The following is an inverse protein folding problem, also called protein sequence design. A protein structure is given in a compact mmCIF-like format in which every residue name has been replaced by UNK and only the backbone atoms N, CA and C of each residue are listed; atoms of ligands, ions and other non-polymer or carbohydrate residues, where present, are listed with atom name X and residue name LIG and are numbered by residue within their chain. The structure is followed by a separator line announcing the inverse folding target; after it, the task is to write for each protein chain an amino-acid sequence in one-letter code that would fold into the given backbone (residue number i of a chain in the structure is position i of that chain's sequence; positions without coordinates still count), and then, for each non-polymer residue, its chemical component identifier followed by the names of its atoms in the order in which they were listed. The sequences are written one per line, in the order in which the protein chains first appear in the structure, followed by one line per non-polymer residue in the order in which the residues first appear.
data_IF_512840615515
#
_entry.id   IF_512840615515
#
_cell.length_a   1.000
_cell.length_b   1.000
_cell.length_c   1.000
_cell.angle_alpha   90.00
_cell.angle_beta   90.00
_cell.angle_gamma   90.00
#
_symmetry.space_group_name_H-M   'P 1'
#
loop_
_entity.id
_entity.type
_entity.pdbx_description
1 polymer ?
#
# COMPACT_ATOMS: atom_id res chain seq x y z
N UNK A 1 11.48 -12.86 -9.22
CA UNK A 1 10.45 -13.63 -9.95
C UNK A 1 9.73 -12.82 -8.70
N UNK A 2 8.57 -13.19 -8.33
CA UNK A 2 7.11 -12.54 -7.22
C UNK A 2 8.08 -12.85 -6.25
N UNK A 3 7.75 -12.03 -5.30
CA UNK A 3 8.01 -12.63 -3.54
C UNK A 3 6.72 -12.08 -2.77
N UNK A 4 7.00 -12.47 -1.80
CA UNK A 4 5.40 -12.26 -0.33
C UNK A 4 6.77 -11.59 0.44
N UNK A 5 5.86 -10.46 0.80
CA UNK A 5 6.48 -9.78 1.99
C UNK A 5 5.77 -9.75 3.15
N UNK A 6 6.02 -10.13 4.12
CA UNK A 6 5.16 -9.88 5.41
C UNK A 6 5.92 -8.97 7.07
N UNK A 7 5.05 -8.78 7.92
CA UNK A 7 5.67 -7.85 8.57
C UNK A 7 4.62 -7.15 9.24
N UNK A 8 5.44 -6.03 10.49
CA UNK A 8 3.89 -5.20 11.05
C UNK A 8 3.15 -4.49 9.85
N UNK A 9 3.63 -4.04 9.38
CA UNK A 9 2.70 -3.66 7.92
C UNK A 9 1.75 -4.07 6.98
N UNK A 10 2.44 -5.38 6.94
CA UNK A 10 1.48 -6.54 6.58
C UNK A 10 1.85 -7.75 7.15
N UNK A 11 0.58 -8.32 8.05
CA UNK A 11 1.16 -9.47 8.56
C UNK A 11 0.29 -10.72 7.86
N UNK A 12 -0.50 -10.21 7.09
CA UNK A 12 -1.39 -11.55 6.19
C UNK A 12 -0.13 -11.54 4.53
N UNK A 13 0.58 -10.53 4.55
CA UNK A 13 1.23 -10.51 3.46
C UNK A 13 1.17 -9.43 2.70
N UNK A 14 1.82 -9.11 1.47
CA UNK A 14 1.70 -8.44 0.53
C UNK A 14 3.19 -8.73 -0.53
N UNK A 15 2.88 -8.55 -1.89
CA UNK A 15 3.23 -9.22 -3.25
C UNK A 15 3.99 -7.73 -3.68
N UNK A 16 5.49 -8.37 -4.16
CA UNK A 16 6.16 -7.42 -5.21
C UNK A 16 6.95 -8.30 -6.66
N UNK A 17 6.83 -7.48 -7.12
CA UNK A 17 7.93 -7.93 -8.87
C UNK A 17 9.12 -8.31 -8.09
N UNK A 18 9.62 -8.65 -6.97
CA UNK A 18 11.17 -8.22 -6.92
C UNK A 18 12.14 -8.26 -8.47
N UNK A 19 12.04 -8.63 -8.95
CA UNK A 19 12.93 -8.85 -10.64
C UNK A 19 12.96 -7.42 -11.28
N UNK A 20 12.44 -6.76 -11.44
CA UNK A 20 11.69 -5.14 -11.56
C UNK A 20 11.95 -4.42 -10.76
N UNK A 21 13.16 -4.48 -9.74
CA UNK A 21 13.58 -3.72 -8.50
C UNK A 21 15.06 -3.65 -8.69
N UNK A 22 16.03 -2.61 -8.61
CA UNK A 22 17.05 -2.44 -8.59
C UNK A 22 18.00 -2.77 -7.15
N UNK A 23 18.57 -3.74 -7.35
CA UNK A 23 19.42 -4.32 -6.10
C UNK A 23 19.78 -3.02 -4.87
N UNK A 24 20.09 -2.07 -5.22
CA UNK A 24 20.32 -1.18 -4.61
C UNK A 24 19.03 -0.42 -3.39
N UNK A 25 17.79 -1.37 -4.26
CA UNK A 25 16.77 -0.75 -3.20
C UNK A 25 16.28 -1.68 -2.44
N UNK A 26 16.87 -3.37 -2.59
CA UNK A 26 16.47 -5.09 -2.21
C UNK A 26 16.14 -4.27 -0.91
N UNK A 27 16.98 -3.57 -0.08
CA UNK A 27 17.59 -3.07 1.36
C UNK A 27 16.58 -1.32 1.59
N UNK A 28 15.44 -1.28 1.98
CA UNK A 28 15.08 0.83 1.69
C UNK A 28 14.25 0.71 3.28
N UNK A 29 14.54 1.82 3.70
CA UNK A 29 14.06 2.37 4.81
C UNK A 29 13.73 4.35 4.54
N UNK A 30 12.61 4.55 5.02
CA UNK A 30 12.24 5.83 4.31
C UNK A 30 11.14 6.26 5.40
N UNK A 31 10.84 7.47 5.36
CA UNK A 31 9.67 8.35 6.07
C UNK A 31 8.35 8.14 5.25
N UNK A 32 7.36 7.59 5.92
CA UNK A 32 6.12 7.64 5.02
C UNK A 32 5.76 8.87 4.56
N UNK A 33 4.89 8.55 3.72
CA UNK A 33 4.13 9.89 2.69
C UNK A 33 2.58 9.37 2.65
N UNK A 34 1.60 9.52 3.17
CA UNK A 34 0.45 8.44 2.75
C UNK A 34 -1.11 9.69 2.36
N UNK A 35 -1.45 8.77 1.41
CA UNK A 35 -2.03 9.30 0.88
C UNK A 35 -3.81 7.97 0.76
N UNK A 36 -4.81 8.47 0.82
CA UNK A 36 -6.10 7.74 0.66
C UNK A 36 -6.84 7.82 -0.55
N UNK A 37 -6.21 8.29 -1.51
CA UNK A 37 -6.56 8.19 -3.28
C UNK A 37 -5.85 8.26 -3.99
N UNK A 38 -5.40 7.08 -5.40
CA UNK A 38 -4.39 7.60 -6.30
C UNK A 38 -4.38 9.05 -6.66
N UNK A 39 -5.91 9.74 -6.31
CA UNK A 39 -5.66 11.48 -7.02
C UNK A 39 -4.84 11.74 -6.21
N UNK A 40 -5.04 11.97 -4.69
CA UNK A 40 -3.82 12.57 -3.66
C UNK A 40 -2.57 12.25 -3.95
N UNK A 41 -2.37 11.26 -3.74
CA UNK A 41 -0.81 10.37 -4.37
C UNK A 41 -0.40 11.45 -5.46
N UNK A 42 -1.42 11.51 -7.14
CA UNK A 42 -0.70 11.94 -7.87
C UNK A 42 -0.56 13.76 -7.65
N UNK A 43 -1.55 14.04 -7.26
CA UNK A 43 -1.13 15.61 -7.08
C UNK A 43 0.11 15.81 -6.29
N UNK A 44 0.19 15.13 -5.39
CA UNK A 44 1.49 15.09 -4.33
C UNK A 44 2.84 15.29 -5.18
N UNK A 45 3.04 13.75 -5.91
CA UNK A 45 3.92 13.41 -7.09
C UNK A 45 4.07 14.91 -7.98
N UNK A 46 3.04 15.40 -8.51
CA UNK A 46 3.31 16.28 -9.59
C UNK A 46 3.26 18.14 -9.16
N UNK A 47 3.41 17.80 -7.82
CA UNK A 47 3.50 19.44 -7.43
C UNK A 47 4.89 18.94 -6.06
N UNK A 48 5.73 18.14 -6.77
CA UNK A 48 7.23 18.23 -6.22
C UNK A 48 7.25 17.94 -4.87
N UNK A 49 6.01 17.18 -3.84
CA UNK A 49 6.27 16.72 -3.01
C UNK A 49 6.70 15.62 -2.34
N UNK A 50 6.90 14.82 -3.19
CA UNK A 50 7.81 13.84 -3.37
C UNK A 50 9.22 13.28 -3.37
N UNK A 51 10.16 12.66 -2.01
CA UNK A 51 11.50 13.10 -2.28
C UNK A 51 12.16 11.68 -2.32
N UNK A 52 13.66 11.27 -3.28
CA UNK A 52 14.26 10.27 -3.31
C UNK A 52 14.12 9.82 -1.59
N UNK A 53 14.17 8.47 -1.63
CA UNK A 53 13.75 8.20 -0.38
C UNK A 53 12.68 7.92 0.32
N UNK A 54 11.65 8.39 0.23
CA UNK A 54 10.53 8.43 0.46
C UNK A 54 9.95 6.87 -0.06
N UNK A 55 8.84 6.55 0.89
CA UNK A 55 7.79 5.72 1.20
C UNK A 55 6.44 5.76 0.91
N UNK A 56 6.07 5.74 -0.17
CA UNK A 56 4.30 6.35 -0.67
C UNK A 56 3.67 5.43 -0.35
N UNK A 57 2.47 5.67 0.61
CA UNK A 57 1.45 4.76 1.10
C UNK A 57 0.12 5.19 0.52
N UNK A 58 -0.09 3.94 -0.32
CA UNK A 58 -1.60 4.82 -0.76
C UNK A 58 -2.58 3.90 -0.28
N UNK A 59 -3.18 4.24 0.67
CA UNK A 59 -4.51 3.03 1.65
C UNK A 59 -6.25 3.05 0.83
N UNK A 60 -6.67 2.41 1.54
CA UNK A 60 -8.43 2.38 0.96
C UNK A 60 -8.37 2.14 -0.29
N UNK A 61 -7.04 1.39 -1.46
CA UNK A 61 -7.10 0.85 -3.08
C UNK A 61 -7.74 -0.56 -2.80
N UNK A 62 -8.21 -1.15 -1.47
CA UNK A 62 -8.19 -2.55 -1.74
C UNK A 62 -9.24 -2.94 -2.26
N UNK A 63 -9.91 -4.50 -2.35
CA UNK A 63 -11.02 -5.02 -2.29
C UNK A 63 -12.16 -4.13 -1.58
N UNK A 64 -12.19 -4.06 -0.76
CA UNK A 64 -13.50 -3.78 0.30
C UNK A 64 -13.41 -1.80 0.50
N UNK A 65 -11.99 -1.33 0.62
CA UNK A 65 -12.23 0.30 0.02
C UNK A 65 -12.31 1.11 -0.85
N UNK A 66 -11.50 0.44 -2.16
CA UNK A 66 -11.94 1.18 -3.51
C UNK A 66 -13.12 0.29 -4.08
N UNK A 67 -14.38 -0.29 -3.24
CA UNK A 67 -14.43 -1.24 -3.79
C UNK A 67 -13.45 -2.02 -5.11
N UNK A 68 -13.14 -3.38 -5.06
CA UNK A 68 -12.64 -3.91 -6.35
C UNK A 68 -11.23 -3.78 -6.88
N UNK A 69 -10.74 -3.54 -5.62
CA UNK A 69 -9.40 -3.86 -5.89
C UNK A 69 -8.55 -3.33 -7.02
N UNK A 70 -9.02 -1.60 -7.46
CA UNK A 70 -8.53 -1.14 -8.77
C UNK A 70 -7.19 -1.42 -9.09
N UNK A 71 -6.51 -1.09 -10.52
CA UNK A 71 -5.36 -1.46 -10.81
C UNK A 71 -4.82 0.08 -11.23
N UNK A 72 -3.35 0.37 -10.57
CA UNK A 72 -3.42 1.48 -10.85
C UNK A 72 -1.36 1.28 -11.80
N UNK A 73 -1.66 2.25 -12.73
CA UNK A 73 -0.32 2.87 -13.43
C UNK A 73 -0.17 3.92 -13.27
N UNK A 74 -0.90 5.40 -12.74
CA UNK A 74 -0.73 6.73 -12.93
C UNK A 74 0.37 6.78 -11.86
N UNK A 75 0.51 6.88 -10.52
CA UNK A 75 1.69 7.06 -9.67
C UNK A 75 2.70 6.44 -10.12
N UNK A 76 2.80 5.18 -10.57
CA UNK A 76 3.77 4.23 -11.31
C UNK A 76 4.63 5.82 -12.43
N UNK A 77 4.17 5.64 -12.83
CA UNK A 77 4.55 6.52 -14.36
C UNK A 77 4.96 7.66 -14.01
N UNK A 78 4.47 8.32 -13.12
CA UNK A 78 4.41 9.93 -13.13
C UNK A 78 6.00 9.89 -12.14
N UNK A 79 6.31 9.12 -10.88
CA UNK A 79 7.53 8.74 -10.46
C UNK A 79 8.79 8.14 -11.63
N UNK A 80 8.50 7.39 -12.14
CA UNK A 80 9.34 7.03 -13.35
C UNK A 80 9.74 8.20 -14.50
N UNK A 81 8.72 9.36 -14.75
CA UNK A 81 8.36 10.26 -15.52
C UNK A 81 9.67 11.31 -14.59
N UNK A 82 9.22 11.44 -13.62
CA UNK A 82 10.06 11.96 -12.79
C UNK A 82 11.47 12.30 -12.66
N UNK A 83 12.02 10.87 -13.12
CA UNK A 83 13.34 10.94 -13.14
C UNK A 83 13.49 9.96 -11.40
N UNK A 84 12.80 9.21 -10.59
CA UNK A 84 12.94 9.21 -9.12
C UNK A 84 12.99 7.78 -8.87
N UNK A 85 14.36 6.68 -8.52
CA UNK A 85 14.76 5.50 -8.42
C UNK A 85 15.04 5.14 -6.71
N UNK A 86 14.63 6.05 -6.22
CA UNK A 86 14.47 5.47 -4.74
C UNK A 86 13.24 6.14 -3.90
N UNK A 87 12.02 5.86 -4.95
CA UNK A 87 10.76 6.01 -3.90
C UNK A 87 10.16 4.87 -4.15
N UNK A 88 9.90 3.97 -2.67
CA UNK A 88 8.87 2.97 -2.55
C UNK A 88 7.58 3.23 -2.95
N UNK A 89 6.50 2.65 -4.19
CA UNK A 89 5.01 2.28 -3.32
C UNK A 89 4.73 1.14 -3.14
N UNK A 90 3.29 1.60 -1.93
CA UNK A 90 3.17 0.88 -1.05
C UNK A 90 1.37 0.74 -1.08
N UNK A 91 0.91 -0.19 -1.44
CA UNK A 91 -0.69 0.19 -1.43
C UNK A 91 -1.33 -1.25 -1.04
N UNK A 92 -2.29 -1.47 -0.31
CA UNK A 92 -3.64 -2.27 -0.29
C UNK A 92 -4.28 -3.16 -1.71
N UNK A 93 -4.17 -1.76 -2.35
CA UNK A 93 -4.50 -2.25 -4.19
C UNK A 93 -3.70 -3.28 -4.84
N UNK A 94 -3.80 -2.38 -6.05
CA UNK A 94 -3.05 -3.34 -7.25
C UNK A 94 -2.09 -2.13 -7.96
N UNK A 95 -0.43 -2.49 -8.06
CA UNK A 95 -0.22 -1.76 -9.17
C UNK A 95 -0.16 -2.72 -10.31
N UNK A 96 0.02 -1.71 -11.78
CA UNK A 96 0.15 -2.76 -12.82
C UNK A 96 1.69 -3.65 -13.10
N UNK A 97 1.38 -4.54 -14.14
CA UNK A 97 2.21 -5.23 -14.33
C UNK A 97 3.02 -4.86 -15.30
N UNK A 98 3.53 -3.84 -15.77
CA UNK A 98 4.33 -3.08 -16.72
C UNK A 98 5.47 -1.69 -15.89
N UNK A 99 5.02 -2.01 -14.36
CA UNK A 99 5.63 -1.34 -13.42
C UNK A 99 7.05 -1.60 -12.69
N UNK A 100 7.56 -0.83 -12.86
CA UNK A 100 9.19 -1.04 -12.64
C UNK A 100 9.50 -0.25 -11.44
N UNK A 101 10.54 -0.74 -10.61
CA UNK A 101 10.92 -0.14 -9.16
C UNK A 101 10.12 -0.95 -8.09
N UNK A 102 10.11 -0.26 -6.58
CA UNK A 102 9.89 -1.18 -5.70
C UNK A 102 8.08 -0.82 -5.33
N UNK A 103 7.18 -1.53 -6.33
CA UNK A 103 5.92 -1.04 -6.19
C UNK A 103 5.58 -2.92 -5.04
N UNK A 104 4.81 -2.72 -4.07
CA UNK A 104 4.47 -3.55 -3.25
C UNK A 104 2.65 -3.66 -3.21
N UNK A 105 2.15 -4.12 -3.83
CA UNK A 105 0.74 -4.43 -3.59
C UNK A 105 0.15 -5.40 -2.97
N UNK A 106 -1.16 -5.84 -2.84
CA UNK A 106 -1.92 -6.21 -2.16
C UNK A 106 -1.09 -6.51 -0.51
N UNK A 107 -1.45 -5.40 -0.01
CA UNK A 107 -1.12 -5.24 1.42
C UNK A 107 -2.19 -5.93 2.20
N UNK A 108 -2.37 -7.00 3.09
CA UNK A 108 -2.91 -7.56 3.80
C UNK A 108 -2.56 -7.22 5.06
N UNK A 109 -4.28 -7.05 6.02
CA UNK A 109 -5.17 -6.69 5.77
C UNK A 109 -5.18 -5.43 5.14
N UNK A 110 -6.14 -5.12 4.47
CA UNK A 110 -6.34 -3.53 3.73
C UNK A 110 -6.83 -2.80 4.63
N UNK A 111 -6.62 -1.32 4.18
CA UNK A 111 -7.01 -0.67 5.55
C UNK A 111 -8.37 -0.28 5.71
N UNK A 112 -8.90 -0.86 4.93
CA UNK A 112 -10.69 -0.71 5.28
C UNK A 112 -11.16 -1.71 6.41
N UNK A 113 -10.53 -2.39 6.46
CA UNK A 113 -10.97 -3.71 7.43
C UNK A 113 -10.09 -2.91 8.89
N UNK A 114 -9.32 -1.98 8.84
CA UNK A 114 -8.71 -1.87 10.03
C UNK A 114 -7.42 -2.58 10.09
N UNK A 115 -6.42 -3.08 8.85
CA UNK A 115 -5.08 -3.59 9.08
C UNK A 115 -4.29 -2.61 8.66
N UNK A 116 -2.98 -2.65 9.10
CA UNK A 116 -1.65 -1.82 9.90
C UNK A 116 -1.91 -0.90 8.70
N UNK A 117 -2.04 -1.12 7.88
CA UNK A 117 -1.56 0.41 7.12
C UNK A 117 -2.83 0.97 7.12
N UNK A 118 -3.84 1.23 7.35
CA UNK A 118 -4.50 2.27 8.33
C UNK A 118 -3.87 3.21 9.17
N UNK A 119 -3.05 2.76 9.94
CA UNK A 119 -2.74 3.26 11.04
C UNK A 119 -0.89 4.03 10.71
N UNK A 120 -0.78 3.77 9.36
CA UNK A 120 0.74 4.87 8.60
C UNK A 120 0.04 6.25 8.87
N UNK A 121 0.66 7.04 9.50
CA UNK A 121 0.78 8.32 9.66
C UNK A 121 1.72 9.44 9.08
N UNK A 122 1.73 10.25 8.76
CA UNK A 122 2.89 11.16 7.77
C UNK A 122 4.22 10.79 8.93
N UNK A 123 5.05 10.74 8.12
CA UNK A 123 6.57 10.51 8.90
C UNK A 123 7.32 9.03 9.16
N UNK A 124 6.33 8.43 9.63
CA UNK A 124 6.43 6.93 10.20
C UNK A 124 7.45 6.23 9.12
N UNK A 125 8.82 5.70 9.97
CA UNK A 125 9.91 4.94 9.08
C UNK A 125 9.11 3.26 8.71
N UNK A 126 9.12 3.16 7.34
CA UNK A 126 8.67 1.63 6.80
C UNK A 126 10.24 1.17 6.43
N UNK A 127 10.43 -0.05 7.02
CA UNK A 127 11.70 -0.43 6.28
C UNK A 127 11.17 -1.81 6.03
N UNK A 128 11.84 -1.98 4.43
CA UNK A 128 11.16 -3.23 3.81
C UNK A 128 12.62 -3.62 3.72
N UNK A 129 12.75 -5.24 3.49
CA UNK A 129 14.36 -6.22 3.07
C UNK A 129 13.47 -7.28 2.26
N UNK A 130 13.90 -7.04 0.65
CA UNK A 130 13.49 -8.07 -0.28
C UNK A 130 14.33 -9.58 -0.01
N UNK A 131 15.55 -9.08 0.58
CA UNK A 131 16.67 -10.82 1.01
C UNK A 131 15.92 -11.25 2.15
N UNK A 132 15.22 -10.72 3.30
CA UNK A 132 14.68 -11.55 4.00
C UNK A 132 12.97 -11.48 4.14
N UNK A 133 12.48 -10.77 3.06
CA UNK A 133 11.10 -10.85 2.77
C UNK A 133 9.93 -9.57 4.07
N UNK A 134 10.64 -8.96 4.08
CA UNK A 134 9.83 -8.14 5.32
C UNK A 134 9.61 -6.40 4.83
N UNK A 135 8.65 -6.35 5.83
CA UNK A 135 7.95 -5.06 5.38
C UNK A 135 7.43 -4.56 6.53
N UNK A 136 7.99 -4.12 7.78
CA UNK A 136 7.55 -3.81 8.86
C UNK A 136 7.38 -1.65 8.92
N UNK A 137 6.20 -1.48 9.88
CA UNK A 137 6.22 -0.29 10.19
C UNK A 137 6.76 -0.26 11.64
N UNK A 138 7.44 0.81 11.46
CA UNK A 138 8.65 1.40 12.62
C UNK A 138 8.32 2.20 13.93
N UNK A 139 6.97 1.83 14.30
CA UNK A 139 6.40 2.11 15.25
C UNK A 139 6.12 1.34 16.45
N UNK A 140 6.23 2.31 17.38
CA UNK A 140 5.86 1.44 19.09
C UNK A 140 4.26 0.89 19.19
N UNK A 141 4.62 -0.17 19.83
CA UNK A 141 3.44 -1.56 19.77
C UNK A 141 2.19 -0.40 20.59
N UNK A 142 2.62 0.48 21.61
CA UNK A 142 1.59 0.70 22.47
C UNK A 142 0.75 1.96 21.41
N UNK A 143 1.86 2.75 20.73
CA UNK A 143 1.28 3.88 20.00
C UNK A 143 0.39 3.23 18.54
N UNK A 144 0.65 2.12 18.06
CA UNK A 144 -0.31 1.62 17.37
C UNK A 144 -1.15 0.79 17.62
N UNK A 145 -1.89 0.48 19.00
CA UNK A 145 -2.57 -0.02 19.87
C UNK A 145 -3.51 1.79 19.64
N UNK A 146 -2.59 2.76 19.98
CA UNK A 146 -3.66 4.09 20.36
C UNK A 146 -4.16 4.49 19.00
N UNK A 147 -3.41 4.53 18.12
CA UNK A 147 -4.02 4.50 16.86
C UNK A 147 -5.12 3.83 16.47
N UNK A 148 -4.85 2.48 16.63
CA UNK A 148 -6.21 1.16 16.66
C UNK A 148 -7.37 1.69 17.14
N UNK A 149 -7.12 2.18 18.48
CA UNK A 149 -8.72 2.55 19.34
C UNK A 149 -9.02 3.49 19.20
N UNK A 150 -8.55 4.67 18.26
CA UNK A 150 -8.60 5.74 17.53
C UNK A 150 -9.54 5.23 15.93
N UNK A 151 -9.25 4.84 15.55
CA UNK A 151 -9.50 4.24 13.80
C UNK A 151 -10.75 4.22 13.74
N UNK A 152 -11.26 4.58 12.57
CA UNK A 152 -12.70 4.41 12.20
C UNK A 152 -12.76 4.17 10.97
N UNK A 153 -13.34 3.10 10.11
CA UNK A 153 -12.99 2.97 8.71
C UNK A 153 -14.33 4.09 8.08
N UNK A 154 -13.33 4.51 7.13
CA UNK A 154 -14.30 5.50 5.54
C UNK A 154 -14.90 5.33 5.67
N UNK A 155 -16.50 6.13 5.67
CA UNK A 155 -17.62 5.94 5.21
C UNK A 155 -17.94 5.69 3.69
N UNK A 156 -17.59 4.89 2.64
CA UNK A 156 -17.80 5.38 1.17
C UNK A 156 -19.63 5.20 1.48
N UNK A 157 -20.06 6.15 0.33
CA UNK A 157 -21.65 5.98 -0.02
C UNK A 157 -21.35 4.93 -1.13
N UNK A 158 -22.00 3.85 -0.55
CA UNK A 158 -21.73 2.71 -1.67
C UNK A 158 -23.15 2.71 -2.45
N UNK A 159 -23.58 2.25 -3.42
CA UNK A 159 -24.97 1.71 -3.79
C UNK A 159 -24.89 0.19 -4.60
N UNK A 160 -25.60 -0.17 -4.82
CA UNK A 160 -25.96 -1.14 -5.97
C UNK A 160 -24.83 -2.54 -5.85
N UNK A 161 -24.59 -2.98 -6.94
CA UNK A 161 -23.15 -4.08 -6.77
C UNK A 161 -22.23 -4.09 -6.10
N UNK A 162 -21.63 -2.18 -5.97
CA UNK A 162 -20.32 -2.30 -5.44
C UNK A 162 -20.33 -2.50 -3.62
N UNK A 163 -21.83 -1.82 -3.57
CA UNK A 163 -21.82 -2.14 -1.83
C UNK A 163 -21.61 -3.89 -1.35
N UNK A 164 -22.55 -4.31 -2.33
CA UNK A 164 -22.39 -6.15 -2.31
C UNK A 164 -21.48 -6.58 -2.04
N UNK A 165 -20.54 -6.29 -2.97
CA UNK A 165 -19.21 -6.63 -3.56
C UNK A 165 -18.36 -5.85 -1.99
N UNK A 166 -18.11 -4.80 -1.76
CA UNK A 166 -17.44 -4.34 -0.35
C UNK A 166 -17.48 -5.07 0.70
N UNK A 167 -18.88 -5.50 0.86
CA UNK A 167 -19.36 -6.29 2.20
C UNK A 167 -19.37 -7.66 2.02
N UNK A 168 -19.50 -8.44 1.08
CA UNK A 168 -18.93 -9.71 1.12
C UNK A 168 -17.55 -10.28 0.38
N UNK A 169 -16.95 -9.36 -0.13
CA UNK A 169 -15.17 -9.90 -0.96
C UNK A 169 -14.34 -10.06 0.54
N UNK A 170 -14.24 -10.91 0.01
CA UNK A 170 -12.59 -11.38 0.73
C UNK A 170 -11.27 -10.93 0.51
N UNK A 171 -10.42 -10.50 1.59
CA UNK A 171 -9.01 -10.22 1.39
C UNK A 171 -8.27 -10.41 0.11
N UNK A 172 -7.38 -9.99 0.01
CA UNK A 172 -6.50 -9.99 -1.37
C UNK A 172 -5.51 -11.43 -1.23
N UNK A 173 -5.08 -11.70 0.24
CA UNK A 173 -4.38 -13.08 0.66
C UNK A 173 -5.26 -14.28 0.23
N UNK A 174 -6.45 -14.22 0.52
CA UNK A 174 -7.73 -15.50 0.01
C UNK A 174 -7.88 -14.57 -1.85
N UNK A 175 -7.00 -14.12 -2.03
CA UNK A 175 -7.89 -14.07 -3.45
C UNK A 175 -8.95 -13.46 -4.18
N UNK A 176 -9.74 -12.44 -3.05
CA UNK A 176 -10.29 -11.30 -2.87
C UNK A 176 -11.67 -11.85 -3.31
N UNK A 177 -12.18 -13.64 -3.30
CA UNK A 177 -13.57 -14.15 -3.30
C UNK A 177 -14.87 -13.81 -2.88
N UNK A 178 -15.20 -13.32 -3.03
CA UNK A 178 -16.44 -13.37 -2.29
C UNK A 178 -17.25 -14.84 -1.26
N UNK A 179 -17.61 -13.80 -0.03
CA UNK A 179 -17.86 -14.90 0.75
C UNK A 179 -19.09 -15.62 0.18
N UNK A 180 -19.32 -17.34 0.44
CA UNK A 180 -20.42 -17.87 0.08
C UNK A 180 -21.87 -16.80 1.13
#
# INVERSE_FOLDING_TARGET
GLKILKGSLAPAGSVIKAAAVNYAMWEHTGPARVFNSEKSAMEAILSDRIREGDVMVLRYEGPAGAPGMPEMLSPTSAIMGRGMTRVVLITDGRFSGGTRGPCIGHVAPEAAVGGPIALVEEGDAIAIDLNKKTIDLLVDAQELERRRAAWKPPQASLEGVLLRYSRMVGQADRGAVMKK
#
